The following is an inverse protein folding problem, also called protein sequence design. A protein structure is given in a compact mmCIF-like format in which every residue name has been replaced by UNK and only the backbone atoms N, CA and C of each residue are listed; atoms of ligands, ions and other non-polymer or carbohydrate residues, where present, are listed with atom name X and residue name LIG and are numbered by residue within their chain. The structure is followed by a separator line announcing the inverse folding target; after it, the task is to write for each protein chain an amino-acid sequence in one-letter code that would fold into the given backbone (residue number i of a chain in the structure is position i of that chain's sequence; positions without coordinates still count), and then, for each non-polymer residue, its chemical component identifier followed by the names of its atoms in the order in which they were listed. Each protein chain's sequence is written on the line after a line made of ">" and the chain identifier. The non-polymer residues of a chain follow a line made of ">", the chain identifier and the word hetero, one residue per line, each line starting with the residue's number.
data_IF_706377669346
#
_entry.id   IF_706377669346
#
_cell.length_a   1.000
_cell.length_b   1.000
_cell.length_c   1.000
_cell.angle_alpha   90.00
_cell.angle_beta   90.00
_cell.angle_gamma   90.00
#
_symmetry.space_group_name_H-M   'P 1'
#
loop_
_entity.id
_entity.type
_entity.pdbx_description
1 polymer ?
#
# COMPACT_ATOMS: atom_id res chain seq x y z
N UNK A 1 -16.21 1.96 2.42
CA UNK A 1 -16.57 0.50 2.20
C UNK A 1 -16.47 0.51 0.91
N UNK A 2 -16.11 0.99 -0.06
CA UNK A 2 -16.01 1.17 -1.61
C UNK A 2 -15.46 -0.14 -2.02
N UNK A 3 -14.39 -0.97 -1.79
CA UNK A 3 -14.01 -1.63 -2.26
C UNK A 3 -14.59 -3.45 -1.38
N UNK A 4 -15.32 -4.56 -1.92
CA UNK A 4 -16.00 -5.14 -0.74
C UNK A 4 -15.12 -5.97 0.33
N UNK A 5 -14.10 -5.23 0.63
CA UNK A 5 -12.89 -5.94 1.45
C UNK A 5 -13.14 -4.96 2.82
N UNK A 6 -13.79 -5.02 3.46
CA UNK A 6 -13.67 -4.25 4.65
C UNK A 6 -13.92 -5.45 5.53
N UNK A 7 -12.18 -5.64 6.52
CA UNK A 7 -12.01 -5.91 7.10
C UNK A 7 -12.97 -5.87 8.28
N UNK A 8 -13.75 -5.38 8.23
CA UNK A 8 -14.97 -5.53 9.62
C UNK A 8 -16.26 -6.80 9.67
N UNK A 9 -16.14 -7.26 10.38
CA UNK A 9 -17.32 -8.03 10.78
C UNK A 9 -18.51 -7.24 11.00
N UNK A 10 -19.68 -7.53 10.43
CA UNK A 10 -20.88 -6.75 10.65
C UNK A 10 -21.86 -8.07 11.45
N UNK A 11 -22.46 -6.88 12.37
CA UNK A 11 -23.57 -8.10 12.91
C UNK A 11 -25.12 -7.10 13.38
N UNK A 12 -26.16 -7.81 12.96
CA UNK A 12 -27.09 -6.68 13.16
C UNK A 12 -27.23 -5.44 12.19
N UNK A 13 -26.55 -5.52 10.83
CA UNK A 13 -26.51 -4.44 10.12
C UNK A 13 -26.21 -4.87 8.47
N UNK A 14 -25.86 -3.77 7.77
CA UNK A 14 -25.48 -4.05 6.43
C UNK A 14 -24.65 -2.97 5.82
N UNK A 15 -23.97 -3.51 4.76
CA UNK A 15 -23.25 -1.88 3.70
C UNK A 15 -24.38 -1.80 2.74
N UNK A 16 -24.50 -0.57 2.92
CA UNK A 16 -25.34 0.10 1.70
C UNK A 16 -24.80 1.87 1.10
N UNK A 17 -25.55 2.12 0.21
CA UNK A 17 -24.89 2.86 -0.19
C UNK A 17 -25.48 4.36 -0.25
N UNK A 18 -25.09 4.93 0.24
CA UNK A 18 -25.82 6.56 0.73
C UNK A 18 -25.12 7.39 -0.67
N UNK A 19 -26.25 7.71 -1.37
CA UNK A 19 -26.51 8.12 -3.07
C UNK A 19 -26.61 9.39 -2.75
N UNK A 20 -26.59 10.26 -1.46
CA UNK A 20 -26.68 11.80 -1.34
C UNK A 20 -25.06 12.40 -1.00
N UNK A 21 -24.13 11.90 -0.31
CA UNK A 21 -22.87 11.57 -0.53
C UNK A 21 -22.26 10.78 -0.52
N UNK A 22 -22.70 9.89 -1.97
CA UNK A 22 -21.97 9.27 -2.85
C UNK A 22 -21.07 8.21 -2.42
N UNK A 23 -21.00 7.18 -1.64
CA UNK A 23 -20.61 6.98 -0.79
C UNK A 23 -20.83 5.83 -0.17
N UNK A 24 -20.31 4.36 0.48
CA UNK A 24 -20.90 3.05 1.01
C UNK A 24 -20.56 3.08 2.44
N UNK A 25 -21.54 3.07 2.95
CA UNK A 25 -21.67 3.17 4.64
C UNK A 25 -22.52 1.83 4.96
N UNK A 26 -21.67 1.52 6.79
CA UNK A 26 -22.20 0.62 7.33
C UNK A 26 -23.36 1.34 8.03
N UNK A 27 -24.39 0.26 7.55
CA UNK A 27 -25.75 0.59 8.45
C UNK A 27 -26.09 -0.25 9.51
N UNK A 28 -25.60 0.06 10.97
CA UNK A 28 -25.92 -0.93 12.35
C UNK A 28 -27.40 -0.24 12.53
N UNK A 29 -28.28 -1.53 13.13
CA UNK A 29 -29.49 -1.52 13.80
C UNK A 29 -28.66 -1.46 14.88
N UNK A 30 -30.65 -0.80 15.86
CA UNK A 30 -30.02 -0.77 17.70
C UNK A 30 -29.47 -2.37 17.93
N UNK A 31 -28.59 -2.58 18.81
CA UNK A 31 -27.82 -3.43 19.05
C UNK A 31 -26.90 -4.30 18.19
N UNK A 32 -26.67 -3.95 16.85
CA UNK A 32 -25.46 -3.57 15.47
C UNK A 32 -24.44 -3.50 16.24
N UNK A 33 -23.60 -4.13 15.84
CA UNK A 33 -21.92 -4.15 15.99
C UNK A 33 -20.86 -4.19 14.71
N UNK A 34 -20.51 -3.78 14.33
CA UNK A 34 -19.04 -3.73 14.00
C UNK A 34 -17.60 -3.94 14.15
N UNK A 35 -17.33 -5.05 14.23
CA UNK A 35 -15.87 -5.12 14.80
C UNK A 35 -14.51 -5.58 13.67
N UNK A 36 -13.56 -5.28 13.89
CA UNK A 36 -12.13 -5.22 13.44
C UNK A 36 -11.66 -6.28 14.15
N UNK A 37 -10.53 -7.39 14.31
CA UNK A 37 -9.89 -7.81 14.39
C UNK A 37 -8.24 -7.07 13.99
N UNK A 38 -7.62 -6.02 14.89
CA UNK A 38 -6.44 -5.95 13.89
C UNK A 38 -5.16 -7.17 13.97
N UNK A 39 -5.55 -8.10 12.41
CA UNK A 39 -4.93 -9.17 12.05
C UNK A 39 -2.94 -8.09 11.90
N UNK A 40 -1.98 -9.13 11.98
CA UNK A 40 -0.60 -8.61 12.28
C UNK A 40 -0.38 -7.58 10.39
N UNK A 41 -0.70 -6.35 10.47
CA UNK A 41 -0.49 -5.87 9.45
C UNK A 41 1.26 -5.38 9.11
N UNK A 42 1.91 -6.16 8.09
CA UNK A 42 3.00 -6.51 7.65
C UNK A 42 3.17 -4.82 7.41
N UNK A 43 4.37 -4.32 7.68
CA UNK A 43 4.93 -3.26 7.06
C UNK A 43 4.21 -2.02 7.70
N UNK A 44 3.54 -1.15 8.37
CA UNK A 44 3.00 -0.78 9.54
C UNK A 44 4.33 -0.54 10.92
N UNK A 45 4.81 0.37 10.72
CA UNK A 45 5.92 0.65 12.35
C UNK A 45 4.58 0.74 13.69
N UNK A 46 4.30 0.18 14.30
CA UNK A 46 3.63 0.38 15.37
C UNK A 46 4.65 0.93 16.87
N UNK A 47 4.33 2.12 16.73
CA UNK A 47 4.80 3.04 17.99
C UNK A 47 4.63 2.11 19.59
N UNK A 48 5.30 1.46 20.14
CA UNK A 48 4.61 0.63 21.17
C UNK A 48 4.08 1.54 23.01
N UNK A 49 4.68 2.90 22.38
CA UNK A 49 4.59 3.94 23.74
C UNK A 49 3.65 5.06 23.40
N UNK A 50 3.01 5.06 21.97
CA UNK A 50 1.98 5.90 21.66
C UNK A 50 0.78 5.38 21.40
N UNK A 51 -0.62 5.69 21.95
CA UNK A 51 -2.10 5.48 22.11
C UNK A 51 -2.31 5.48 20.32
N UNK A 52 -3.35 5.16 20.39
CA UNK A 52 -3.72 5.28 18.78
C UNK A 52 -4.83 6.64 19.16
N UNK A 53 -5.28 7.03 17.61
CA UNK A 53 -6.47 7.74 17.59
C UNK A 53 -7.04 6.98 16.43
N UNK A 54 -9.07 7.25 17.01
CA UNK A 54 -9.87 7.02 16.38
C UNK A 54 -10.48 7.96 15.39
N UNK A 55 -10.53 7.75 14.07
CA UNK A 55 -11.80 8.78 13.58
C UNK A 55 -12.72 8.33 12.70
N UNK A 56 -14.16 8.46 12.12
CA UNK A 56 -14.79 7.83 11.44
C UNK A 56 -15.80 8.84 11.41
N UNK A 57 -16.68 8.80 10.50
CA UNK A 57 -18.49 9.41 10.32
C UNK A 57 -19.16 8.50 10.68
N UNK A 58 -20.27 9.62 11.25
CA UNK A 58 -21.87 9.03 11.97
C UNK A 58 -22.70 9.90 10.88
N UNK A 59 -24.01 9.25 10.72
CA UNK A 59 -24.88 9.81 10.33
C UNK A 59 -26.12 9.20 11.27
N UNK A 60 -26.91 9.81 11.40
CA UNK A 60 -28.35 9.14 11.35
C UNK A 60 -29.13 8.29 10.68
N UNK A 61 -29.74 7.34 10.98
CA UNK A 61 -30.77 6.77 9.84
C UNK A 61 -32.15 7.56 9.38
N UNK A 62 -32.40 7.63 8.43
CA UNK A 62 -33.56 8.53 8.13
C UNK A 62 -34.85 8.08 8.78
N UNK A 63 -35.65 8.30 9.67
CA UNK A 63 -36.57 8.41 10.41
C UNK A 63 -36.60 7.77 11.43
N UNK A 64 -35.27 7.77 12.02
CA UNK A 64 -34.81 7.45 13.88
C UNK A 64 -35.54 8.83 14.40
N UNK A 65 -36.14 8.27 15.61
CA UNK A 65 -36.68 9.46 16.78
C UNK A 65 -35.60 9.66 17.76
N UNK A 66 -34.60 8.76 17.96
CA UNK A 66 -33.75 8.92 18.83
C UNK A 66 -32.42 9.14 19.15
N UNK A 67 -31.58 9.80 20.21
CA UNK A 67 -30.31 9.84 19.31
C UNK A 67 -29.34 8.71 18.80
N UNK A 68 -28.38 8.84 18.56
CA UNK A 68 -27.62 7.67 18.21
C UNK A 68 -26.59 7.43 19.76
N UNK A 69 -26.79 6.56 20.16
CA UNK A 69 -25.64 6.09 20.87
C UNK A 69 -24.63 4.76 20.49
N UNK A 70 -23.33 5.25 20.35
CA UNK A 70 -22.44 4.08 20.09
C UNK A 70 -21.52 4.24 21.14
N UNK A 71 -21.32 2.82 21.78
CA UNK A 71 -20.12 2.36 22.29
C UNK A 71 -19.08 2.38 21.51
N UNK A 72 -17.58 2.10 21.66
CA UNK A 72 -16.21 2.26 20.87
C UNK A 72 -15.35 1.10 22.13
N UNK A 73 -15.31 -0.40 21.95
CA UNK A 73 -15.00 -1.09 23.10
C UNK A 73 -13.05 -1.20 22.47
N UNK A 74 -12.12 -1.47 23.05
CA UNK A 74 -11.44 -2.24 22.79
C UNK A 74 -11.04 -3.23 23.41
N UNK A 75 -11.55 -5.01 23.08
CA UNK A 75 -10.98 -5.61 23.51
C UNK A 75 -9.63 -6.75 22.87
N UNK A 76 -9.42 -7.26 24.48
CA UNK A 76 -8.06 -8.18 24.20
C UNK A 76 -8.58 -9.22 25.55
N UNK A 77 -8.23 -10.76 24.75
CA UNK A 77 -8.69 -12.07 25.49
C UNK A 77 -10.35 -12.03 26.07
N UNK A 78 -11.46 -11.78 25.18
CA UNK A 78 -12.08 -11.22 25.51
C UNK A 78 -13.05 -10.55 26.53
N UNK A 79 -11.81 -9.31 27.08
CA UNK A 79 -12.44 -8.51 28.02
C UNK A 79 -12.40 -7.02 27.23
N UNK A 80 -12.79 -6.47 27.94
CA UNK A 80 -13.31 -4.96 27.53
C UNK A 80 -11.82 -4.06 28.43
N UNK A 81 -11.09 -3.64 27.60
CA UNK A 81 -9.36 -2.82 28.03
C UNK A 81 -10.07 -1.33 27.65
N UNK A 82 -10.64 -1.21 27.12
CA UNK A 82 -11.11 0.62 27.05
C UNK A 82 -12.73 0.53 26.34
N UNK A 83 -13.08 1.57 26.95
CA UNK A 83 -14.36 1.99 26.36
C UNK A 83 -14.67 3.43 26.39
N UNK A 84 -14.99 3.62 25.08
CA UNK A 84 -15.57 5.29 24.85
C UNK A 84 -17.09 5.38 24.64
N UNK A 85 -17.57 6.80 24.75
CA UNK A 85 -19.09 6.77 23.91
C UNK A 85 -19.33 7.85 23.01
N UNK A 86 -20.22 7.63 22.27
CA UNK A 86 -20.52 8.94 21.33
C UNK A 86 -22.05 8.64 21.43
N UNK A 87 -22.37 9.87 21.55
CA UNK A 87 -23.62 10.16 21.62
C UNK A 87 -24.25 11.95 20.60
N UNK A 88 -24.95 11.52 19.89
CA UNK A 88 -25.05 12.63 18.42
C UNK A 88 -26.75 12.34 18.26
N UNK A 89 -27.37 13.88 18.17
CA UNK A 89 -28.54 14.23 17.68
C UNK A 89 -28.79 14.70 15.97
N UNK A 90 -27.74 15.13 15.42
CA UNK A 90 -27.94 15.73 13.75
C UNK A 90 -28.19 14.68 13.07
N UNK A 91 -28.92 15.12 12.10
CA UNK A 91 -29.75 14.59 10.69
C UNK A 91 -27.95 14.03 9.76
N UNK A 92 -26.89 15.05 9.63
CA UNK A 92 -25.95 15.23 8.47
C UNK A 92 -25.17 14.21 9.18
N UNK A 93 -24.03 14.12 8.22
CA UNK A 93 -22.04 13.11 8.66
C UNK A 93 -22.02 14.24 9.66
N UNK A 94 -21.38 13.64 10.20
CA UNK A 94 -20.29 14.02 11.67
C UNK A 94 -19.23 13.21 11.63
N UNK A 95 -18.00 14.65 11.62
CA UNK A 95 -16.91 13.63 11.88
C UNK A 95 -16.74 13.74 13.16
N UNK A 96 -16.25 12.51 14.14
CA UNK A 96 -15.68 11.56 14.93
C UNK A 96 -14.60 12.23 15.40
N UNK A 97 -13.75 12.54 16.29
CA UNK A 97 -12.29 12.12 16.48
C UNK A 97 -12.07 11.60 18.28
N UNK A 98 -11.69 10.72 18.43
CA UNK A 98 -11.28 9.58 19.63
C UNK A 98 -10.08 10.02 19.55
N UNK A 99 -9.28 9.88 21.08
CA UNK A 99 -7.67 10.03 21.24
C UNK A 99 -7.51 9.08 22.23
N UNK A 100 -6.26 8.79 22.25
CA UNK A 100 -5.80 7.89 23.11
C UNK A 100 -6.51 6.85 23.65
N UNK A 101 -6.98 5.76 22.20
CA UNK A 101 -6.96 5.07 21.99
C UNK A 101 -6.02 3.64 22.51
N UNK A 102 -6.25 2.66 23.67
CA UNK A 102 -5.37 2.05 23.80
C UNK A 102 -5.54 0.10 22.70
N UNK A 103 -4.81 0.39 21.65
CA UNK A 103 -4.74 -0.60 21.03
C UNK A 103 -3.71 -1.30 20.40
N UNK A 104 -3.65 -2.67 19.92
CA UNK A 104 -2.34 -2.81 19.36
C UNK A 104 -2.79 -4.38 19.26
N UNK A 105 -1.45 -5.11 18.34
CA UNK A 105 -2.13 -5.97 17.77
C UNK A 105 -2.94 -7.45 18.32
N UNK A 106 -3.08 -8.48 17.78
CA UNK A 106 -4.65 -9.16 18.55
C UNK A 106 -5.59 -8.43 19.35
N UNK A 107 -5.91 -6.87 19.61
CA UNK A 107 -7.33 -6.18 19.96
C UNK A 107 -7.87 -6.45 18.69
N UNK A 108 -8.95 -6.36 19.16
CA UNK A 108 -10.30 -5.81 18.64
C UNK A 108 -10.74 -4.79 18.90
N UNK A 109 -10.80 -3.91 18.01
CA UNK A 109 -11.88 -2.82 18.18
C UNK A 109 -13.67 -3.06 17.32
N UNK A 110 -14.35 -2.49 18.62
CA UNK A 110 -15.76 -2.85 18.22
C UNK A 110 -16.37 -1.64 18.74
N UNK A 111 -17.25 -1.51 17.47
CA UNK A 111 -18.44 -0.48 17.98
C UNK A 111 -19.63 -1.13 17.60
N UNK A 112 -20.43 -1.06 18.90
CA UNK A 112 -21.90 -1.32 19.90
C UNK A 112 -22.79 -0.53 19.10
N UNK A 113 -24.17 -0.21 18.51
CA UNK A 113 -24.93 0.88 18.51
C UNK A 113 -26.00 0.17 19.40
N UNK A 114 -25.91 0.96 20.60
CA UNK A 114 -27.03 1.14 21.73
C UNK A 114 -28.14 1.75 21.57
N UNK A 115 -28.37 2.69 20.34
CA UNK A 115 -29.38 3.85 20.36
C UNK A 115 -30.23 3.50 18.92
N UNK A 116 -30.65 4.52 18.34
CA UNK A 116 -31.40 4.79 16.75
C UNK A 116 -30.15 3.97 15.84
N UNK A 117 -31.04 3.70 14.87
CA UNK A 117 -30.23 2.96 13.66
C UNK A 117 -29.11 4.34 12.87
N UNK A 118 -27.68 3.54 12.44
CA UNK A 118 -26.76 4.78 12.65
C UNK A 118 -26.14 4.12 11.20
N UNK A 119 -25.03 5.06 10.20
CA UNK A 119 -24.57 4.94 9.65
C UNK A 119 -22.96 5.66 9.87
N UNK A 120 -22.32 4.50 9.23
CA UNK A 120 -21.07 4.59 9.72
C UNK A 120 -19.99 4.54 8.45
N UNK A 121 -19.49 5.50 8.49
CA UNK A 121 -18.08 5.50 7.20
C UNK A 121 -16.70 6.37 7.63
N UNK A 122 -15.71 5.99 7.06
CA UNK A 122 -14.45 6.95 6.60
C UNK A 122 -13.75 6.57 8.05
N UNK A 123 -13.59 5.09 8.27
CA UNK A 123 -12.71 4.96 9.93
C UNK A 123 -11.20 4.87 9.46
N UNK A 124 -10.04 5.71 10.41
CA UNK A 124 -9.02 5.78 10.49
C UNK A 124 -8.80 5.59 11.91
N UNK A 125 -8.05 4.44 11.84
CA UNK A 125 -7.08 4.12 12.89
C UNK A 125 -5.82 4.28 12.85
N UNK A 126 -5.01 4.82 13.77
CA UNK A 126 -3.71 5.48 13.30
C UNK A 126 -2.96 6.24 14.60
N UNK A 127 -1.55 6.07 14.66
CA UNK A 127 -0.43 6.55 15.14
C UNK A 127 -0.35 8.07 14.66
N UNK A 128 -0.73 8.77 15.47
CA UNK A 128 0.56 10.23 15.12
C UNK A 128 2.06 9.91 15.74
N UNK A 129 2.59 9.46 14.71
CA UNK A 129 4.12 9.55 15.13
C UNK A 129 4.99 10.34 15.11
N UNK A 130 5.90 11.47 15.30
CA UNK A 130 6.13 13.04 15.09
C UNK A 130 7.75 12.05 14.27
N UNK A 131 7.42 11.77 13.14
CA UNK A 131 8.67 11.65 12.36
C UNK A 131 9.16 12.61 11.52
N UNK A 132 10.01 13.07 11.91
CA UNK A 132 11.40 14.25 11.28
C UNK A 132 10.53 14.58 10.02
N UNK A 133 9.70 15.32 9.53
CA UNK A 133 8.94 15.67 8.90
C UNK A 133 7.81 16.72 8.35
N UNK A 134 6.36 15.30 8.79
CA UNK A 134 5.33 15.32 8.55
C UNK A 134 4.20 16.13 9.40
N UNK A 135 4.48 16.78 10.05
CA UNK A 135 3.83 17.44 11.24
C UNK A 135 5.12 18.08 11.93
N UNK A 136 4.10 19.55 12.05
CA UNK A 136 5.35 20.79 13.04
C UNK A 136 4.81 20.32 14.75
N UNK A 137 6.22 20.95 15.37
CA UNK A 137 6.44 20.99 16.72
C UNK A 137 4.81 21.14 17.27
N UNK A 138 3.97 22.25 16.45
CA UNK A 138 2.83 22.42 17.72
C UNK A 138 1.69 21.72 16.97
N UNK A 139 1.52 20.67 16.02
CA UNK A 139 0.73 19.16 16.16
C UNK A 139 -0.13 19.94 14.62
N UNK A 140 0.78 20.81 13.57
CA UNK A 140 -0.25 21.38 12.59
C UNK A 140 0.59 20.44 11.32
N UNK A 141 -0.68 19.37 10.10
CA UNK A 141 0.07 19.26 9.11
C UNK A 141 0.76 20.26 8.22
N UNK A 142 2.58 19.63 8.10
CA UNK A 142 3.03 20.56 6.94
C UNK A 142 2.72 20.76 5.62
N UNK A 143 2.96 21.66 4.72
CA UNK A 143 2.52 21.84 3.71
C UNK A 143 2.48 20.77 2.48
N UNK A 144 3.55 19.68 2.43
CA UNK A 144 3.08 18.44 1.73
C UNK A 144 2.49 17.40 2.51
N UNK A 145 1.88 17.61 3.78
CA UNK A 145 0.52 16.43 4.23
C UNK A 145 -0.31 16.51 2.93
N UNK A 146 -1.09 17.18 2.86
CA UNK A 146 -1.78 17.08 1.76
C UNK A 146 -1.27 16.57 0.13
N UNK A 147 -0.08 16.64 -0.17
CA UNK A 147 0.36 15.89 -1.22
C UNK A 147 0.97 14.53 -0.60
N UNK A 148 1.17 14.08 0.10
CA UNK A 148 1.22 12.58 0.52
C UNK A 148 -0.06 11.82 0.59
N UNK A 149 -0.96 12.68 1.14
CA UNK A 149 -2.60 12.03 1.42
C UNK A 149 -3.08 12.35 -0.01
N UNK A 150 -3.10 12.82 -0.77
CA UNK A 150 -3.47 12.98 -2.45
C UNK A 150 -2.31 12.00 -2.84
N UNK A 151 -1.15 11.47 -2.83
CA UNK A 151 -0.71 10.70 -2.81
C UNK A 151 -1.33 9.31 -2.62
N UNK A 152 -0.92 9.23 -1.50
CA UNK A 152 -2.50 7.94 -0.83
C UNK A 152 -3.46 7.89 -1.71
N UNK A 153 -4.63 8.45 -1.66
CA UNK A 153 -5.59 8.71 -2.32
C UNK A 153 -5.00 8.32 -3.99
N UNK A 154 -4.25 8.90 -4.82
CA UNK A 154 -3.87 8.72 -6.37
C UNK A 154 -3.68 6.74 -6.41
N UNK A 155 -2.76 6.58 -5.20
CA UNK A 155 -2.67 4.87 -5.21
C UNK A 155 -3.56 4.08 -5.13
N UNK A 156 -4.42 4.84 -4.28
CA UNK A 156 -5.63 3.63 -3.86
C UNK A 156 -6.60 3.44 -4.99
N UNK A 157 -6.67 4.53 -5.90
CA UNK A 157 -7.02 4.46 -7.08
C UNK A 157 -6.70 3.72 -8.35
N UNK A 158 -5.40 3.45 -8.48
CA UNK A 158 -5.29 2.56 -9.42
C UNK A 158 -5.46 1.03 -9.00
N UNK A 159 -6.16 0.53 -10.41
CA UNK A 159 -5.92 -1.20 -10.37
C UNK A 159 -4.81 -1.75 -9.77
N UNK A 160 -4.54 -1.98 -8.44
CA UNK A 160 -3.52 -2.93 -7.57
C UNK A 160 -3.84 -4.09 -8.61
N UNK A 161 -3.25 -4.35 -9.80
CA UNK A 161 -2.90 -5.64 -10.00
C UNK A 161 -2.27 -6.88 -9.21
N UNK A 162 -2.65 -7.46 -8.54
CA UNK A 162 -1.93 -8.54 -7.57
C UNK A 162 -0.66 -8.69 -8.02
N UNK A 163 0.05 -8.68 -6.93
CA UNK A 163 1.73 -8.64 -7.48
C UNK A 163 2.18 -9.87 -7.82
N UNK A 164 2.89 -9.83 -9.31
CA UNK A 164 2.91 -11.16 -9.63
C UNK A 164 4.27 -11.51 -9.03
N UNK A 165 4.89 -13.07 -8.98
CA UNK A 165 5.85 -13.37 -9.17
C UNK A 165 6.82 -13.32 -10.09
N UNK A 166 6.46 -13.06 -11.52
CA UNK A 166 7.40 -13.64 -12.65
C UNK A 166 6.58 -12.30 -14.05
N UNK A 167 7.17 -11.47 -14.23
CA UNK A 167 6.32 -10.34 -14.95
C UNK A 167 6.89 -11.10 -16.86
N UNK A 168 6.10 -10.71 -17.52
CA UNK A 168 7.07 -11.07 -18.91
C UNK A 168 6.54 -9.87 -19.68
N UNK A 169 7.09 -9.98 -20.95
CA UNK A 169 7.30 -8.76 -22.20
C UNK A 169 6.10 -7.63 -21.83
N UNK A 170 4.46 -8.42 -22.00
CA UNK A 170 3.15 -7.35 -21.92
C UNK A 170 3.17 -7.05 -20.20
N UNK A 171 3.67 -7.72 -18.87
CA UNK A 171 3.42 -6.94 -18.04
C UNK A 171 4.52 -5.49 -17.64
N UNK A 172 5.77 -5.57 -17.99
CA UNK A 172 6.86 -4.59 -18.14
C UNK A 172 5.97 -3.19 -18.56
N UNK A 173 5.54 -2.58 -17.93
CA UNK A 173 4.59 -1.22 -18.16
C UNK A 173 5.03 0.24 -17.53
N UNK A 174 5.27 1.37 -17.97
CA UNK A 174 5.48 3.02 -16.76
C UNK A 174 4.33 3.03 -16.07
N UNK A 175 2.98 2.32 -16.16
CA UNK A 175 2.20 2.36 -15.38
C UNK A 175 2.02 1.24 -14.09
N UNK A 176 2.63 0.32 -14.55
CA UNK A 176 3.13 -0.56 -13.48
C UNK A 176 4.13 -0.48 -12.42
N UNK A 177 5.69 -0.10 -12.73
CA UNK A 177 6.99 0.24 -12.53
C UNK A 177 6.89 1.37 -12.94
N UNK A 178 8.33 1.78 -11.83
CA UNK A 178 8.60 3.21 -12.37
C UNK A 178 10.56 3.13 -13.05
N UNK A 179 10.30 3.72 -13.93
CA UNK A 179 11.95 3.63 -14.34
C UNK A 179 12.03 2.81 -15.51
N UNK A 180 10.77 2.37 -16.07
CA UNK A 180 10.78 2.15 -17.14
C UNK A 180 10.22 2.47 -18.45
N UNK A 181 10.20 2.66 -19.36
CA UNK A 181 10.06 3.55 -20.49
C UNK A 181 8.46 2.79 -21.29
N UNK A 182 7.90 2.95 -21.96
CA UNK A 182 6.70 2.57 -22.74
C UNK A 182 7.10 1.29 -23.63
N UNK A 183 8.80 1.43 -24.26
CA UNK A 183 9.30 0.51 -25.22
C UNK A 183 9.82 -0.35 -24.43
N UNK A 184 9.71 -0.49 -22.96
CA UNK A 184 10.25 -1.19 -22.61
C UNK A 184 11.85 -1.43 -21.67
N UNK A 185 12.32 0.12 -22.57
CA UNK A 185 13.98 0.17 -21.62
C UNK A 185 13.74 0.97 -20.18
N UNK A 186 14.54 0.08 -19.28
CA UNK A 186 15.03 0.38 -17.82
C UNK A 186 16.23 1.77 -18.21
N UNK A 187 15.60 2.53 -17.23
CA UNK A 187 16.28 4.21 -16.91
C UNK A 187 17.54 3.39 -16.23
N UNK A 188 18.14 3.96 -15.43
CA UNK A 188 19.14 3.55 -14.13
C UNK A 188 18.55 2.94 -13.15
N UNK A 189 17.54 3.22 -13.02
CA UNK A 189 16.74 2.21 -12.15
C UNK A 189 15.15 1.70 -12.41
N UNK A 190 14.52 0.73 -11.80
CA UNK A 190 13.56 -0.02 -12.47
C UNK A 190 12.95 -0.34 -10.88
N UNK A 191 11.98 0.19 -10.45
CA UNK A 191 11.01 -0.12 -8.87
C UNK A 191 9.95 -0.73 -8.96
N UNK A 192 9.48 -1.78 -8.10
CA UNK A 192 8.02 -1.84 -8.30
C UNK A 192 8.36 -2.90 -6.97
N UNK A 193 6.68 -3.67 -7.11
CA UNK A 193 6.21 -4.63 -6.03
C UNK A 193 6.44 -6.03 -6.37
N UNK A 194 6.69 -6.91 -6.44
CA UNK A 194 6.45 -8.68 -6.72
C UNK A 194 5.93 -8.92 -5.57
N UNK A 195 5.13 -10.31 -5.94
CA UNK A 195 5.26 -11.31 -5.30
C UNK A 195 6.15 -12.63 -4.84
N UNK A 196 6.54 -12.81 -3.64
CA UNK A 196 7.12 -14.23 -3.25
C UNK A 196 6.39 -15.16 -3.33
N UNK A 197 6.84 -16.26 -4.35
CA UNK A 197 6.38 -17.57 -4.24
C UNK A 197 6.77 -18.30 -3.10
N UNK A 198 5.90 -19.31 -2.18
CA UNK A 198 6.18 -19.95 -1.18
C UNK A 198 7.77 -21.05 -1.21
N UNK A 199 7.54 -21.25 -2.97
CA UNK A 199 9.23 -22.14 -3.70
C UNK A 199 9.76 -21.53 -4.24
N UNK A 200 11.20 -20.66 -3.93
CA UNK A 200 11.71 -20.31 -5.27
C UNK A 200 13.40 -20.50 -5.44
N UNK A 201 14.07 -20.60 -6.23
CA UNK A 201 15.43 -20.93 -6.24
C UNK A 201 16.45 -19.43 -6.66
N UNK A 202 15.78 -18.93 -7.37
CA UNK A 202 16.18 -17.72 -8.26
C UNK A 202 15.20 -16.67 -8.34
N UNK A 203 16.27 -15.21 -8.43
CA UNK A 203 15.61 -14.12 -9.03
C UNK A 203 16.29 -14.33 -10.54
N UNK A 204 15.35 -13.95 -11.97
CA UNK A 204 15.79 -13.67 -12.85
C UNK A 204 15.57 -12.49 -13.85
N UNK A 205 16.62 -12.00 -14.71
CA UNK A 205 16.22 -11.06 -15.33
C UNK A 205 16.81 -11.47 -17.05
N UNK A 206 15.71 -11.11 -17.76
CA UNK A 206 15.94 -11.59 -18.94
C UNK A 206 16.26 -10.08 -19.56
N UNK A 207 17.07 -9.54 -20.63
CA UNK A 207 17.26 -8.52 -21.01
C UNK A 207 17.98 -8.32 -22.23
N UNK A 208 17.73 -7.84 -23.53
CA UNK A 208 18.11 -7.45 -24.53
C UNK A 208 19.08 -6.12 -24.69
N UNK A 209 20.24 -6.06 -25.30
CA UNK A 209 20.46 -4.45 -25.60
C UNK A 209 21.27 -5.20 -26.95
N UNK A 210 20.99 -4.05 -28.39
CA UNK A 210 21.48 -3.97 -29.39
C UNK A 210 22.53 -4.48 -29.92
N UNK A 211 22.57 -5.60 -30.68
CA UNK A 211 23.99 -5.95 -30.93
C UNK A 211 24.97 -5.03 -31.66
N UNK A 212 24.14 -3.55 -31.81
CA UNK A 212 25.10 -2.41 -33.01
C UNK A 212 25.75 -1.60 -31.71
N UNK A 213 25.55 -1.55 -30.42
CA UNK A 213 25.68 -0.94 -29.40
C UNK A 213 27.54 -1.65 -29.01
N UNK A 214 28.31 -1.33 -29.99
CA UNK A 214 29.52 -1.62 -29.47
C UNK A 214 30.11 -1.10 -27.83
N UNK A 215 31.01 -1.77 -27.26
CA UNK A 215 31.53 -1.43 -26.01
C UNK A 215 30.24 -1.35 -25.04
N UNK A 216 29.35 -1.64 -25.76
CA UNK A 216 28.23 -1.64 -24.03
C UNK A 216 28.62 -2.91 -23.17
N UNK A 217 28.38 -2.14 -21.33
CA UNK A 217 28.70 -3.12 -20.75
C UNK A 217 28.25 -2.35 -19.30
N UNK A 218 28.03 -2.86 -18.36
CA UNK A 218 27.00 -2.83 -17.18
C UNK A 218 26.89 -4.02 -16.93
N UNK A 219 25.98 -3.56 -14.96
CA UNK A 219 26.08 -4.06 -13.98
C UNK A 219 24.49 -4.01 -13.44
N UNK A 220 23.71 -5.12 -13.08
CA UNK A 220 22.41 -4.43 -12.07
C UNK A 220 22.93 -5.14 -10.75
N UNK A 221 22.62 -4.32 -10.08
CA UNK A 221 22.37 -4.56 -8.30
C UNK A 221 20.46 -4.68 -8.18
N UNK A 222 20.20 -5.86 -7.89
CA UNK A 222 19.10 -6.23 -7.06
C UNK A 222 18.92 -5.80 -5.86
N UNK A 223 18.11 -5.11 -4.95
CA UNK A 223 17.53 -5.00 -3.90
C UNK A 223 16.27 -5.27 -3.90
N UNK A 224 15.90 -6.26 -2.87
CA UNK A 224 14.98 -6.99 -2.70
C UNK A 224 14.50 -6.67 -0.89
N UNK A 225 13.70 -5.24 -0.68
CA UNK A 225 13.30 -4.98 0.42
C UNK A 225 14.90 -4.15 0.90
N UNK A 226 15.48 -4.71 2.07
CA UNK A 226 16.65 -4.45 2.64
C UNK A 226 17.65 -4.78 2.59
N UNK A 227 17.60 -6.31 1.24
CA UNK A 227 18.65 -7.13 1.24
C UNK A 227 19.14 -7.09 -0.55
N UNK A 228 20.66 -5.99 -0.48
CA UNK A 228 21.10 -6.22 -2.11
C UNK A 228 22.02 -7.25 -2.65
N UNK A 229 21.67 -7.77 -3.26
CA UNK A 229 22.36 -8.71 -4.53
C UNK A 229 22.67 -8.37 -5.44
N UNK A 230 24.10 -8.29 -5.43
CA UNK A 230 25.14 -7.60 -6.72
C UNK A 230 25.30 -9.16 -7.89
N UNK A 231 25.09 -8.88 -8.88
CA UNK A 231 25.34 -9.56 -10.20
C UNK A 231 26.62 -9.82 -10.24
N UNK A 232 27.42 -11.03 -10.64
CA UNK A 232 28.98 -11.25 -10.52
C UNK A 232 29.02 -10.90 -12.07
N UNK A 233 28.10 -11.57 -13.02
CA UNK A 233 28.13 -11.04 -14.64
C UNK A 233 28.04 -9.91 -15.25
N UNK A 234 28.97 -9.38 -15.94
CA UNK A 234 28.72 -8.71 -16.80
C UNK A 234 27.75 -8.26 -18.07
N UNK A 235 26.66 -7.26 -18.00
CA UNK A 235 25.71 -7.35 -19.33
C UNK A 235 26.68 -6.69 -20.25
N UNK A 236 25.84 -7.54 -21.42
CA UNK A 236 26.90 -7.30 -22.97
C UNK A 236 25.57 -6.82 -23.73
N UNK A 237 25.49 -6.68 -25.35
CA UNK A 237 25.33 -6.68 -26.37
C UNK A 237 24.56 -8.03 -26.49
N UNK A 238 23.47 -8.12 -27.07
CA UNK A 238 22.81 -9.44 -27.46
C UNK A 238 21.72 -9.54 -26.53
N UNK A 239 21.01 -10.93 -26.16
CA UNK A 239 20.41 -11.57 -25.12
C UNK A 239 21.21 -11.84 -23.74
N UNK A 240 20.56 -11.51 -22.72
CA UNK A 240 21.42 -11.16 -21.58
C UNK A 240 20.23 -12.24 -20.29
N UNK A 241 20.69 -13.03 -20.13
CA UNK A 241 19.66 -14.02 -18.75
C UNK A 241 20.57 -14.02 -17.53
N UNK A 242 20.01 -13.33 -16.48
CA UNK A 242 21.08 -12.80 -15.31
C UNK A 242 20.47 -13.19 -14.01
N UNK A 243 20.94 -14.49 -13.65
CA UNK A 243 20.62 -15.23 -12.52
C UNK A 243 20.59 -14.08 -11.23
N UNK A 244 20.51 -14.04 -9.95
CA UNK A 244 20.31 -13.81 -8.65
C UNK A 244 20.46 -14.65 -7.84
N UNK A 245 21.13 -15.45 -7.39
CA UNK A 245 21.32 -16.86 -6.33
C UNK A 245 20.70 -16.41 -4.75
N UNK A 246 19.45 -16.44 -4.58
CA UNK A 246 19.06 -15.61 -3.64
C UNK A 246 19.90 -16.30 -2.20
N UNK A 247 20.24 -16.29 -1.32
CA UNK A 247 20.24 -16.79 -0.27
C UNK A 247 19.16 -16.65 1.15
N UNK A 248 19.06 -17.71 1.09
CA UNK A 248 17.89 -18.23 2.12
C UNK A 248 16.71 -17.42 1.97
N UNK A 249 15.65 -18.33 2.69
CA UNK A 249 14.22 -17.92 3.30
C UNK A 249 14.22 -16.61 4.48
N UNK A 250 14.86 -15.43 3.70
CA UNK A 250 15.17 -14.61 5.06
C UNK A 250 14.13 -13.03 4.91
N UNK A 251 13.80 -13.18 3.52
CA UNK A 251 12.35 -12.52 3.39
C UNK A 251 11.22 -13.19 3.93
N UNK A 252 10.71 -12.10 5.22
CA UNK A 252 9.40 -12.90 5.94
C UNK A 252 7.85 -12.64 4.91
N UNK A 253 8.04 -12.01 4.21
CA UNK A 253 6.75 -11.49 3.35
C UNK A 253 6.55 -11.67 2.09
N UNK A 254 5.22 -12.11 1.82
CA UNK A 254 4.80 -12.65 0.51
C UNK A 254 4.65 -11.54 -0.60
N UNK A 255 4.96 -10.38 -0.17
CA UNK A 255 4.94 -9.37 -1.33
C UNK A 255 6.54 -8.47 -0.83
N UNK A 256 6.80 -8.08 -2.01
CA UNK A 256 8.69 -7.55 -1.60
C UNK A 256 8.47 -6.22 -2.71
N UNK A 257 9.13 -5.08 -2.17
CA UNK A 257 9.86 -4.08 -2.47
C UNK A 257 10.78 -4.68 -3.09
N UNK A 258 10.71 -4.25 -4.76
CA UNK A 258 12.07 -4.58 -5.38
C UNK A 258 12.39 -3.51 -6.40
N UNK A 259 13.99 -3.66 -6.32
CA UNK A 259 14.74 -2.23 -7.00
C UNK A 259 15.62 -3.18 -7.99
N UNK A 260 15.83 -2.71 -9.20
CA UNK A 260 16.96 -3.20 -9.98
C UNK A 260 17.67 -1.67 -10.51
N UNK A 261 18.92 -1.66 -9.85
CA UNK A 261 19.83 -0.25 -10.36
C UNK A 261 21.22 -0.58 -11.35
N UNK A 262 21.02 -0.19 -12.50
CA UNK A 262 21.83 -0.31 -13.13
C UNK A 262 23.08 0.55 -13.31
N UNK A 263 24.32 -0.03 -13.31
CA UNK A 263 25.42 0.73 -12.86
C UNK A 263 26.05 1.92 -13.67
N UNK A 264 25.30 2.06 -14.70
CA UNK A 264 25.58 3.09 -16.15
C UNK A 264 24.57 3.31 -16.64
N UNK A 265 24.11 4.13 -17.15
CA UNK A 265 23.31 4.66 -18.38
C UNK A 265 24.07 5.10 -19.30
N UNK A 266 23.03 5.24 -20.97
CA UNK A 266 23.10 5.54 -21.95
C UNK A 266 22.55 5.60 -22.94
N UNK A 267 22.74 6.29 -23.61
CA UNK A 267 21.57 7.64 -24.97
C UNK A 267 22.05 6.37 -26.21
N UNK A 268 20.19 6.07 -26.47
CA UNK A 268 20.72 5.69 -28.33
C UNK A 268 21.53 6.15 -29.04
N UNK A 269 20.92 7.60 -29.27
CA UNK A 269 22.02 8.53 -29.98
C UNK A 269 23.73 8.64 -30.00
N UNK A 270 24.15 7.71 -28.97
CA UNK A 270 25.42 7.72 -29.14
C UNK A 270 25.75 6.62 -29.96
N UNK A 271 24.98 5.25 -30.02
CA UNK A 271 25.67 4.23 -30.87
C UNK A 271 24.66 4.11 -31.95
N UNK A 272 23.76 4.57 -32.28
CA UNK A 272 22.97 4.92 -33.66
C UNK A 272 22.86 6.24 -34.08
N UNK A 273 23.82 6.41 -35.34
CA UNK A 273 23.71 7.54 -35.92
C UNK A 273 22.76 8.22 -36.55
N UNK A 274 21.32 7.45 -36.75
CA UNK A 274 20.52 7.56 -36.85
C UNK A 274 19.11 8.25 -36.35
N UNK A 275 19.85 7.54 -35.09
CA UNK A 275 18.64 7.45 -33.53
C UNK A 275 18.92 8.92 -33.01
N UNK A 276 17.48 9.70 -32.92
CA UNK A 276 17.26 10.89 -32.53
C UNK A 276 17.00 10.52 -30.88
N UNK A 277 16.83 9.16 -30.41
CA UNK A 277 16.21 9.00 -29.04
C UNK A 277 17.77 9.00 -27.94
N UNK A 278 17.87 10.32 -27.39
CA UNK A 278 19.17 10.46 -26.18
C UNK A 278 18.07 10.29 -25.01
N UNK A 279 17.31 9.45 -24.49
CA UNK A 279 16.88 9.24 -23.31
C UNK A 279 17.96 8.23 -22.43
N UNK A 280 17.82 8.60 -21.18
CA UNK A 280 19.19 7.60 -20.45
C UNK A 280 18.70 6.29 -20.31
N UNK A 281 19.09 5.03 -21.17
CA UNK A 281 18.39 3.46 -20.69
C UNK A 281 19.40 2.89 -20.13
N UNK A 282 19.29 1.91 -19.94
CA UNK A 282 20.27 0.74 -19.32
C UNK A 282 19.93 -0.52 -20.37
N UNK A 283 19.10 -1.04 -20.05
CA UNK A 283 18.92 -2.14 -21.09
C UNK A 283 17.40 -2.27 -21.56
N UNK A 284 16.90 -2.95 -22.51
CA UNK A 284 15.12 -3.55 -22.90
C UNK A 284 15.11 -4.69 -22.27
N UNK A 285 14.02 -4.98 -21.10
CA UNK A 285 13.90 -5.62 -20.52
C UNK A 285 12.34 -6.86 -21.05
N UNK A 286 12.87 -7.98 -21.05
CA UNK A 286 12.45 -9.21 -21.62
C UNK A 286 10.91 -9.67 -20.69
N UNK A 287 12.05 -10.25 -19.29
CA UNK A 287 11.08 -10.81 -18.59
C UNK A 287 12.00 -10.38 -17.28
N UNK A 288 11.12 -10.53 -15.69
CA UNK A 288 11.73 -10.79 -14.49
C UNK A 288 11.10 -11.08 -13.69
N UNK A 289 11.90 -11.65 -13.02
CA UNK A 289 11.28 -12.26 -11.15
C UNK A 289 11.49 -13.27 -10.95
N UNK A 290 10.98 -13.82 -9.56
CA UNK A 290 11.17 -15.41 -9.20
C UNK A 290 10.90 -16.47 -10.10
N UNK A 291 11.90 -17.59 -10.33
CA UNK A 291 11.84 -18.81 -10.55
C UNK A 291 11.82 -19.87 -9.76
#
# INVERSE_FOLDING_TARGET
>A
FEQNYPCWEIDNGEIIFDAIADQKAALLNPGGTLRQLLAQCVGVPLVKEMLFQLDFKVKKAAGAAEPILLAILVIYQNKVIHEDSVSWQGEDWQDIHLENIPFWLKHELKLENRGAPVLLSDFYLYQLCQENGIIDASGKPKQFYNDLVSLNHKLSRREIFPPKSFFQQQDITPQMFDGVFPDRWMGKTLRGIIAKPAEYKTFVIKAYVPDTWHDYQNRITLTLDDKQYHVSQLIKTGYNEIPFNLLENSLSDDTVFFQLEAETVCSPDKYDEHSQDSREVSMLLLEFGFI
#
